data_IF_016613678130
#
_entry.id   IF_016613678130
#
_cell.length_a   1.000
_cell.length_b   1.000
_cell.length_c   1.000
_cell.angle_alpha   90.00
_cell.angle_beta   90.00
_cell.angle_gamma   90.00
#
_symmetry.space_group_name_H-M   'P 1'
#
loop_
_entity.id
_entity.type
_entity.pdbx_description
1 polymer ?
#
# COMPACT_ATOMS: atom_id res chain seq x y z
N UNK A 1 -4.61 -13.72 11.94
CA UNK A 1 -3.28 -14.09 12.94
C UNK A 1 -3.45 -12.47 13.69
N UNK A 2 -5.24 -11.79 13.59
CA UNK A 2 -4.45 -10.64 14.38
C UNK A 2 -5.88 -10.31 14.87
N UNK A 3 -6.36 -10.96 15.12
CA UNK A 3 -8.08 -11.65 15.47
C UNK A 3 -8.32 -11.32 17.13
N UNK A 4 -7.63 -12.23 17.11
CA UNK A 4 -8.10 -12.84 18.71
C UNK A 4 -5.98 -13.32 19.66
N UNK A 5 -5.97 -12.84 20.54
CA UNK A 5 -4.65 -12.82 21.00
C UNK A 5 -4.58 -14.29 21.97
N UNK A 6 -4.74 -15.20 21.16
CA UNK A 6 -4.61 -16.66 21.51
C UNK A 6 -3.01 -17.28 21.55
N UNK A 7 -2.64 -17.03 22.74
CA UNK A 7 -1.29 -17.60 23.53
C UNK A 7 -1.87 -19.03 23.37
N UNK A 8 -1.53 -19.58 21.81
CA UNK A 8 -1.89 -21.02 21.78
C UNK A 8 -2.19 -21.38 20.26
N UNK A 9 -1.24 -21.49 19.46
CA UNK A 9 -1.41 -22.24 18.13
C UNK A 9 -2.00 -21.35 17.04
N UNK A 10 -1.87 -22.29 16.04
CA UNK A 10 -2.84 -21.63 14.75
C UNK A 10 -4.21 -22.67 15.07
N UNK A 11 -4.96 -22.75 15.25
CA UNK A 11 -6.59 -23.58 15.73
C UNK A 11 -7.24 -23.30 14.12
N UNK A 12 -7.41 -24.76 14.01
CA UNK A 12 -7.92 -24.64 12.31
C UNK A 12 -9.68 -24.02 12.79
N UNK A 13 -10.32 -23.85 13.53
CA UNK A 13 -11.41 -23.19 14.07
C UNK A 13 -10.96 -21.70 13.95
N UNK A 14 -9.73 -21.11 14.10
CA UNK A 14 -9.65 -19.70 13.68
C UNK A 14 -9.70 -19.45 11.93
N UNK A 15 -9.73 -20.60 10.86
CA UNK A 15 -9.56 -20.31 10.11
C UNK A 15 -10.87 -19.09 9.45
N UNK A 16 -12.12 -19.31 9.62
CA UNK A 16 -12.74 -18.46 9.26
C UNK A 16 -13.10 -17.34 9.20
N UNK A 17 -12.31 -16.97 10.15
CA UNK A 17 -12.06 -15.51 10.90
C UNK A 17 -11.11 -14.84 9.84
N UNK A 18 -10.29 -15.23 9.17
CA UNK A 18 -9.16 -15.09 8.62
C UNK A 18 -9.58 -14.75 6.56
N UNK A 19 -10.80 -15.67 6.45
CA UNK A 19 -11.78 -15.42 4.93
C UNK A 19 -11.79 -14.03 4.76
N UNK A 20 -12.13 -13.14 5.37
CA UNK A 20 -12.92 -11.67 5.24
C UNK A 20 -11.74 -11.08 4.69
N UNK A 21 -10.43 -10.92 5.24
CA UNK A 21 -9.16 -10.52 4.98
C UNK A 21 -8.72 -11.15 3.74
N UNK A 22 -8.23 -12.46 3.62
CA UNK A 22 -7.57 -12.90 3.09
C UNK A 22 -8.60 -12.84 1.57
N UNK A 23 -9.55 -13.25 1.38
CA UNK A 23 -10.25 -12.65 0.40
C UNK A 23 -9.65 -11.09 -0.14
N UNK A 24 -9.79 -10.50 0.40
CA UNK A 24 -9.96 -8.84 0.12
C UNK A 24 -9.00 -8.83 -0.43
N UNK A 25 -7.26 -8.97 0.21
CA UNK A 25 -6.83 -8.99 -0.13
C UNK A 25 -5.86 -9.27 -1.54
N UNK A 26 -6.39 -11.03 -1.32
CA UNK A 26 -5.91 -11.47 -2.81
C UNK A 26 -6.69 -11.05 -3.93
N UNK A 27 -8.32 -10.50 -3.58
CA UNK A 27 -8.57 -9.67 -4.79
C UNK A 27 -8.04 -8.05 -5.07
N UNK A 28 -7.27 -7.71 -4.02
CA UNK A 28 -7.03 -6.13 -4.39
C UNK A 28 -5.91 -6.44 -5.12
N UNK A 29 -4.85 -7.46 -4.52
CA UNK A 29 -3.58 -7.51 -5.20
C UNK A 29 -3.91 -8.19 -6.94
N UNK A 30 -5.23 -9.12 -7.22
CA UNK A 30 -5.21 -10.07 -8.05
C UNK A 30 -5.85 -9.25 -9.29
N UNK A 31 -6.41 -8.12 -8.87
CA UNK A 31 -7.28 -6.92 -9.92
C UNK A 31 -6.06 -6.21 -10.31
N UNK A 32 -4.97 -6.14 -9.22
CA UNK A 32 -3.77 -4.63 -9.87
C UNK A 32 -3.00 -5.49 -11.10
N UNK A 33 -2.46 -6.69 -10.61
CA UNK A 33 -1.57 -7.32 -11.73
C UNK A 33 -2.78 -8.32 -12.61
N UNK A 34 -4.03 -8.39 -12.94
CA UNK A 34 -4.53 -8.42 -14.23
C UNK A 34 -4.65 -7.13 -14.90
N UNK A 35 -4.69 -5.75 -14.02
CA UNK A 35 -4.69 -4.92 -14.87
C UNK A 35 -3.24 -4.74 -15.92
N UNK A 36 -2.30 -5.07 -15.22
CA UNK A 36 -1.23 -5.23 -16.02
C UNK A 36 -1.02 -6.25 -17.23
N UNK A 37 -1.85 -7.43 -16.60
CA UNK A 37 -1.90 -8.53 -17.60
C UNK A 37 -2.92 -8.03 -18.93
N UNK A 38 -4.33 -7.38 -18.47
CA UNK A 38 -5.44 -7.17 -19.69
C UNK A 38 -3.88 -6.04 -20.57
N UNK A 39 -3.59 -4.74 -19.84
CA UNK A 39 -2.73 -3.83 -20.60
C UNK A 39 -1.99 -4.82 -21.79
N UNK A 40 -0.92 -5.73 -21.00
CA UNK A 40 -0.13 -6.50 -21.42
C UNK A 40 -0.38 -6.96 -23.15
N UNK A 41 -1.41 -7.64 -22.81
CA UNK A 41 -2.12 -8.72 -23.88
C UNK A 41 -2.52 -7.57 -24.70
N UNK A 42 -3.58 -6.33 -24.15
CA UNK A 42 -3.85 -5.19 -25.60
C UNK A 42 -2.24 -4.91 -26.56
N UNK A 43 -1.33 -4.84 -25.92
CA UNK A 43 -0.15 -4.00 -26.05
C UNK A 43 0.83 -5.48 -26.78
N UNK A 44 0.17 -6.92 -27.19
CA UNK A 44 0.84 -8.05 -27.59
C UNK A 44 2.16 -8.32 -26.63
N UNK A 45 1.99 -7.19 -25.51
CA UNK A 45 3.41 -7.92 -24.88
C UNK A 45 2.87 -9.09 -24.12
N UNK A 46 4.24 -10.22 -24.18
CA UNK A 46 3.92 -11.12 -23.79
C UNK A 46 4.44 -11.37 -22.14
N UNK A 47 3.14 -11.96 -21.39
CA UNK A 47 3.56 -11.59 -19.82
C UNK A 47 2.71 -13.09 -19.37
N UNK A 48 3.30 -13.45 -17.90
CA UNK A 48 2.86 -14.26 -17.27
C UNK A 48 1.24 -14.15 -16.71
N UNK A 49 0.49 -15.31 -16.18
CA UNK A 49 -0.63 -15.12 -15.57
C UNK A 49 0.35 -14.47 -14.08
N UNK A 50 -0.70 -13.90 -13.38
CA UNK A 50 -0.45 -13.29 -12.22
C UNK A 50 0.09 -14.95 -10.94
N UNK A 51 0.93 -14.60 -10.66
CA UNK A 51 2.01 -15.50 -9.16
C UNK A 51 1.89 -14.44 -8.05
N UNK A 52 0.90 -14.89 -6.75
CA UNK A 52 0.42 -14.88 -5.59
C UNK A 52 2.11 -15.28 -4.81
N UNK A 53 3.30 -14.59 -4.46
CA UNK A 53 3.67 -14.86 -3.66
C UNK A 53 3.38 -14.89 -2.03
N UNK A 54 3.41 -16.05 -1.26
CA UNK A 54 2.88 -16.29 0.13
C UNK A 54 4.31 -15.86 0.96
N UNK A 55 3.64 -14.86 2.42
CA UNK A 55 4.73 -14.76 3.15
C UNK A 55 4.58 -15.80 4.71
N UNK A 56 5.88 -16.17 4.47
CA UNK A 56 5.92 -17.50 5.61
C UNK A 56 5.09 -17.13 7.05
N UNK A 57 4.65 -17.35 7.72
CA UNK A 57 4.43 -16.65 9.45
C UNK A 57 5.57 -16.98 10.57
N UNK A 58 6.31 -15.86 9.91
CA UNK A 58 6.97 -15.67 11.20
C UNK A 58 6.62 -15.07 12.18
N UNK A 59 6.93 -15.36 13.43
CA UNK A 59 6.70 -14.67 14.57
C UNK A 59 7.15 -13.95 14.93
N UNK A 60 6.67 -12.90 15.70
CA UNK A 60 7.20 -11.39 15.74
C UNK A 60 7.31 -10.32 14.95
N UNK A 61 6.86 -10.74 13.38
CA UNK A 61 6.63 -9.36 12.56
C UNK A 61 5.32 -9.34 12.02
N UNK A 62 5.42 -7.94 11.40
CA UNK A 62 3.97 -7.39 10.92
C UNK A 62 3.80 -8.69 9.77
N UNK A 63 2.70 -9.20 9.76
CA UNK A 63 2.45 -10.18 8.34
C UNK A 63 0.85 -9.70 8.18
N UNK A 64 1.23 -9.62 6.70
CA UNK A 64 -0.26 -9.81 6.15
C UNK A 64 -0.18 -10.41 5.09
N UNK A 65 0.18 -11.63 5.15
CA UNK A 65 0.03 -12.89 4.61
C UNK A 65 0.14 -13.36 3.27
N UNK A 66 0.84 -11.81 2.36
CA UNK A 66 1.59 -12.37 1.26
C UNK A 66 2.57 -11.26 1.38
N UNK A 67 3.40 -11.60 0.03
CA UNK A 67 4.53 -10.70 -0.20
C UNK A 67 4.16 -9.63 -1.42
N UNK A 68 3.01 -9.91 -2.06
CA UNK A 68 2.52 -9.39 -2.61
C UNK A 68 2.31 -10.56 -4.28
N UNK A 69 1.56 -10.10 -5.09
CA UNK A 69 1.36 -11.14 -6.71
C UNK A 69 2.59 -10.18 -7.71
N UNK A 70 2.78 -11.12 -8.54
CA UNK A 70 3.82 -10.43 -9.72
C UNK A 70 3.28 -10.98 -11.14
N UNK A 71 3.80 -10.37 -12.00
CA UNK A 71 3.52 -11.06 -13.57
C UNK A 71 5.05 -10.84 -13.63
N UNK A 72 5.51 -11.99 -14.66
CA UNK A 72 6.45 -11.76 -15.66
C UNK A 72 6.31 -11.33 -16.89
N UNK A 73 6.75 -10.16 -17.46
CA UNK A 73 6.95 -9.62 -18.90
C UNK A 73 8.54 -10.73 -19.48
N UNK A 74 7.57 -11.41 -20.37
CA UNK A 74 8.49 -12.01 -21.17
C UNK A 74 9.48 -11.74 -22.54
N UNK A 75 8.56 -10.46 -22.67
CA UNK A 75 8.86 -9.94 -24.28
C UNK A 75 9.14 -8.60 -23.71
N UNK A 76 10.39 -7.88 -24.45
CA UNK A 76 11.00 -6.31 -24.66
C UNK A 76 8.96 -5.62 -24.52
N UNK A 77 9.45 -4.74 -24.18
CA UNK A 77 8.35 -3.79 -24.58
C UNK A 77 9.20 -2.38 -25.79
N UNK A 78 8.33 -2.21 -26.46
CA UNK A 78 9.32 -1.36 -27.54
C UNK A 78 8.55 -0.02 -27.53
N UNK A 79 7.40 0.31 -26.97
CA UNK A 79 6.67 1.61 -27.38
C UNK A 79 6.20 2.43 -25.61
N UNK A 80 6.59 3.55 -25.67
CA UNK A 80 6.50 3.99 -24.41
C UNK A 80 5.01 4.67 -24.25
N UNK A 81 3.67 4.48 -25.20
CA UNK A 81 2.50 4.50 -24.85
C UNK A 81 1.96 2.59 -23.93
N UNK A 82 3.02 1.51 -24.53
CA UNK A 82 2.31 0.45 -24.07
C UNK A 82 3.13 0.47 -22.50
N UNK A 83 4.40 0.82 -22.34
CA UNK A 83 4.77 1.14 -21.17
C UNK A 83 3.99 1.75 -20.16
N UNK A 84 3.72 3.35 -20.82
CA UNK A 84 2.54 3.60 -19.95
C UNK A 84 1.86 3.03 -19.70
N UNK A 85 0.71 2.19 -20.46
CA UNK A 85 -0.80 2.07 -20.78
C UNK A 85 -0.89 0.18 -19.18
N UNK A 86 0.65 -0.28 -19.62
CA UNK A 86 0.54 -1.48 -18.59
C UNK A 86 1.53 -0.73 -17.42
N UNK A 87 1.92 -0.17 -17.22
CA UNK A 87 2.63 0.62 -15.55
C UNK A 87 0.98 1.05 -14.84
N UNK A 88 0.36 1.60 -15.88
CA UNK A 88 -1.03 2.43 -14.99
C UNK A 88 -2.54 1.82 -14.76
N UNK A 89 -2.27 0.90 -15.71
CA UNK A 89 -3.56 -0.61 -15.43
C UNK A 89 -3.84 -1.03 -14.60
N UNK A 90 -2.76 -1.78 -13.77
CA UNK A 90 -2.88 -1.94 -12.28
C UNK A 90 -2.91 -1.40 -11.14
N UNK A 91 -2.31 -0.63 -10.81
CA UNK A 91 -2.63 0.56 -10.00
C UNK A 91 -4.04 1.09 -9.78
N UNK A 92 -4.40 1.26 -10.93
CA UNK A 92 -6.21 1.87 -11.21
C UNK A 92 -6.69 0.40 -10.98
N UNK A 93 -6.67 -0.37 -11.66
CA UNK A 93 -7.58 -1.61 -10.87
C UNK A 93 -7.44 -2.06 -9.29
N UNK A 94 -6.03 -1.96 -9.06
CA UNK A 94 -6.01 -2.48 -7.62
C UNK A 94 -6.53 -1.17 -6.37
N UNK A 95 -6.53 0.40 -6.92
CA UNK A 95 -7.01 1.33 -6.36
C UNK A 95 -8.65 1.15 -6.25
N UNK A 96 -9.20 0.54 -7.60
CA UNK A 96 -10.54 0.29 -7.57
C UNK A 96 -11.32 -0.68 -6.38
N UNK A 97 -10.61 -1.89 -6.44
CA UNK A 97 -10.69 -2.56 -5.68
C UNK A 97 -10.67 -2.30 -4.40
N UNK A 98 -9.50 -1.59 -3.74
CA UNK A 98 -9.58 -1.20 -2.16
C UNK A 98 -10.16 0.03 -2.25
N UNK A 99 -10.91 0.53 -2.89
CA UNK A 99 -11.80 1.53 -2.60
C UNK A 99 -12.98 1.05 -2.13
N UNK A 100 -13.71 0.22 -2.70
CA UNK A 100 -14.40 -0.50 -2.68
C UNK A 100 -14.57 -1.55 -1.47
N UNK A 101 -13.60 -1.93 -1.07
CA UNK A 101 -13.38 -2.50 -0.29
C UNK A 101 -12.95 -2.16 1.22
N UNK A 102 -12.59 -0.51 0.80
CA UNK A 102 -12.76 0.32 2.64
C UNK A 102 -14.31 1.16 2.47
N UNK A 103 -14.98 1.33 1.44
CA UNK A 103 -16.41 1.77 1.12
C UNK A 103 -17.11 0.43 2.04
N UNK A 104 -16.98 -0.54 1.65
CA UNK A 104 -17.43 -1.58 2.22
C UNK A 104 -17.60 -1.94 3.76
N UNK A 105 -15.99 -2.23 4.20
CA UNK A 105 -15.55 -1.72 5.57
C UNK A 105 -16.35 -1.08 6.30
N UNK A 106 -15.83 0.00 5.82
CA UNK A 106 -16.41 1.54 6.73
C UNK A 106 -18.26 1.28 6.64
N UNK A 107 -19.23 0.95 5.74
CA UNK A 107 -20.17 0.62 6.30
C UNK A 107 -20.89 -0.79 7.37
N UNK A 108 -20.24 -1.32 7.06
CA UNK A 108 -20.18 -2.80 7.90
C UNK A 108 -19.27 -2.80 9.31
N UNK A 109 -19.21 -1.88 9.84
CA UNK A 109 -18.32 -1.51 10.64
C UNK A 109 -18.96 -2.29 11.94
N UNK A 110 -18.63 -2.98 12.92
CA UNK A 110 -19.78 -3.84 14.22
C UNK A 110 -19.46 -2.52 15.17
N UNK A 111 -20.75 -2.14 16.26
CA UNK A 111 -20.45 -1.18 17.23
C UNK A 111 -19.31 -1.74 18.28
N UNK A 112 -19.22 -0.54 19.19
CA UNK A 112 -18.00 -0.37 20.17
C UNK A 112 -18.31 -1.31 21.12
N UNK A 113 -19.25 -2.46 20.95
CA UNK A 113 -19.22 -3.41 21.64
C UNK A 113 -17.93 -4.37 21.27
N UNK A 114 -18.15 -4.40 19.95
CA UNK A 114 -17.23 -5.08 19.44
C UNK A 114 -15.44 -4.89 19.77
N UNK A 115 -14.80 -3.61 20.19
CA UNK A 115 -13.89 -3.85 20.92
C UNK A 115 -13.83 -3.46 21.97
N UNK A 116 -14.68 -3.53 22.78
CA UNK A 116 -14.72 -3.66 24.44
C UNK A 116 -14.68 -5.21 24.35
N UNK A 117 -14.98 -6.11 23.45
CA UNK A 117 -15.16 -7.81 23.44
C UNK A 117 -13.56 -7.78 23.63
N UNK A 118 -12.72 -7.38 22.67
CA UNK A 118 -11.02 -7.61 22.60
C UNK A 118 -10.22 -6.85 23.91
N UNK A 119 -10.90 -5.77 24.18
CA UNK A 119 -10.02 -4.77 25.23
C UNK A 119 -11.15 -4.27 25.84
N UNK A 120 -11.71 -4.71 26.87
CA UNK A 120 -12.72 -4.29 27.93
C UNK A 120 -12.36 -3.37 28.70
N UNK A 121 -11.02 -2.46 28.47
CA UNK A 121 -10.79 -1.31 29.43
C UNK A 121 -10.41 -0.46 27.93
N UNK A 122 -10.61 -0.40 27.50
CA UNK A 122 -9.96 0.51 25.83
C UNK A 122 -10.72 1.88 26.27
N UNK A 123 -11.90 1.77 26.86
CA UNK A 123 -12.13 3.73 27.36
C UNK A 123 -12.28 4.08 28.70
N UNK A 124 -11.80 3.01 29.20
CA UNK A 124 -11.17 3.12 30.53
C UNK A 124 -9.64 3.81 30.78
N UNK A 125 -9.59 4.93 30.77
CA UNK A 125 -8.03 6.21 30.07
C UNK A 125 -6.67 5.74 31.79
N UNK A 126 -7.27 4.44 32.41
CA UNK A 126 -6.38 4.30 33.28
C UNK A 126 -5.50 3.37 33.91
N UNK A 127 -5.65 2.43 32.52
CA UNK A 127 -4.82 1.04 32.49
C UNK A 127 -3.81 1.13 31.49
N UNK A 128 -3.55 2.00 30.66
CA UNK A 128 -2.47 2.17 29.35
C UNK A 128 -1.25 2.90 29.33
N UNK A 129 -0.59 2.58 30.18
CA UNK A 129 0.63 3.64 30.76
C UNK A 129 1.38 2.57 30.65
N UNK A 130 1.75 1.85 29.80
CA UNK A 130 2.92 0.82 30.17
C UNK A 130 3.61 0.09 28.76
N UNK A 131 2.01 -0.15 27.53
CA UNK A 131 2.28 -0.89 26.57
C UNK A 131 2.50 -0.08 25.21
N UNK A 132 3.96 -1.08 24.56
CA UNK A 132 4.20 -0.19 23.10
C UNK A 132 2.90 -0.58 22.33
N UNK A 133 1.92 0.22 21.73
CA UNK A 133 1.20 -0.30 20.64
C UNK A 133 1.73 0.26 19.19
N UNK A 134 1.42 -1.08 18.82
CA UNK A 134 1.50 0.10 17.16
C UNK A 134 0.76 0.52 16.51
N UNK A 135 0.74 1.39 16.31
CA UNK A 135 -0.46 2.34 15.32
C UNK A 135 -0.01 2.63 13.77
N UNK A 136 -1.67 2.47 13.05
CA UNK A 136 -1.45 2.70 11.51
C UNK A 136 -1.21 3.87 11.35
N UNK A 137 -0.53 4.32 9.96
CA UNK A 137 -0.60 5.63 9.82
C UNK A 137 -1.80 5.59 8.71
N UNK A 138 -2.18 7.20 8.75
CA UNK A 138 -3.40 7.13 7.74
C UNK A 138 -2.66 7.94 6.18
N UNK A 139 -3.11 7.58 5.24
CA UNK A 139 -3.29 8.17 4.08
C UNK A 139 -4.68 9.03 4.00
N UNK A 140 -4.80 9.74 2.85
CA UNK A 140 -5.63 11.44 2.54
C UNK A 140 -7.03 10.55 2.51
N UNK A 141 -7.03 8.91 1.36
CA UNK A 141 -8.37 8.81 0.94
C UNK A 141 -8.93 7.85 2.42
N UNK A 142 -7.91 7.49 3.57
CA UNK A 142 -8.73 6.69 4.30
C UNK A 142 -9.02 8.37 5.23
N UNK A 143 -8.66 9.07 5.76
CA UNK A 143 -8.62 10.55 6.06
C UNK A 143 -10.36 10.78 5.37
N UNK A 144 -10.78 11.15 4.66
CA UNK A 144 -11.55 11.51 3.53
C UNK A 144 -12.79 10.38 3.70
N UNK A 145 -12.57 9.28 3.76
CA UNK A 145 -13.73 8.08 4.03
C UNK A 145 -14.40 8.23 5.54
N UNK A 146 -12.78 8.69 6.55
CA UNK A 146 -13.55 8.43 7.83
C UNK A 146 -14.27 9.56 8.31
N UNK A 147 -13.85 10.93 7.86
CA UNK A 147 -14.90 11.88 7.78
C UNK A 147 -16.52 11.94 7.22
N UNK A 148 -16.39 11.61 6.09
CA UNK A 148 -17.47 11.23 5.29
C UNK A 148 -18.62 10.17 6.25
N UNK A 149 -18.14 8.91 6.49
CA UNK A 149 -18.77 8.18 7.36
C UNK A 149 -19.20 8.70 9.00
N UNK A 150 -17.98 9.22 9.83
CA UNK A 150 -17.88 9.48 10.91
C UNK A 150 -19.47 10.67 10.89
N UNK A 151 -20.56 11.06 10.04
CA UNK A 151 -21.18 11.59 10.18
C UNK A 151 -22.74 10.93 10.83
N UNK A 152 -22.65 9.54 10.92
CA UNK A 152 -23.45 8.19 11.13
C UNK A 152 -23.79 9.05 12.98
N UNK A 153 -24.87 8.86 13.68
CA UNK A 153 -24.94 9.37 15.01
C UNK A 153 -24.18 8.64 15.94
N UNK A 154 -24.76 7.20 15.84
CA UNK A 154 -23.99 5.92 16.27
C UNK A 154 -23.08 5.53 15.83
N UNK A 155 -22.28 5.83 15.23
CA UNK A 155 -21.25 5.40 14.31
C UNK A 155 -19.44 5.64 15.25
N UNK A 156 -19.28 4.26 15.29
CA UNK A 156 -17.97 4.04 16.39
C UNK A 156 -17.35 4.14 14.83
N UNK A 157 -16.05 4.72 14.80
CA UNK A 157 -14.77 4.30 13.84
C UNK A 157 -13.56 4.04 14.46
N UNK A 158 -13.11 2.86 14.53
CA UNK A 158 -11.93 2.41 15.03
C UNK A 158 -11.12 3.29 14.92
N UNK A 159 -9.95 3.69 16.00
CA UNK A 159 -8.93 4.33 15.48
C UNK A 159 -7.87 3.31 14.97
N UNK A 160 -6.84 4.64 13.81
CA UNK A 160 -5.78 3.60 13.89
C UNK A 160 -5.18 2.53 14.06
N UNK A 161 -4.89 3.04 15.73
CA UNK A 161 -4.29 1.53 16.62
C UNK A 161 -5.02 0.06 16.55
N UNK A 162 -6.22 -0.10 16.13
CA UNK A 162 -6.97 -0.78 16.13
C UNK A 162 -7.66 -1.40 14.77
N UNK A 163 -7.43 -0.82 13.72
CA UNK A 163 -7.82 -1.16 12.35
C UNK A 163 -7.22 -2.55 12.03
N UNK A 164 -5.97 -3.28 12.85
CA UNK A 164 -6.09 -4.71 12.10
C UNK A 164 -6.91 -5.58 13.18
N UNK A 165 -8.23 -5.55 13.81
CA UNK A 165 -9.36 -6.15 14.08
C UNK A 165 -10.63 -6.23 13.26
N UNK A 166 -10.40 -5.14 12.33
CA UNK A 166 -10.96 -4.85 11.09
C UNK A 166 -10.92 -5.41 9.50
N UNK A 167 -10.87 -6.65 9.39
CA UNK A 167 -10.30 -7.08 8.20
C UNK A 167 -10.34 -6.60 7.17
N UNK A 168 -11.97 -5.57 6.87
CA UNK A 168 -11.66 -5.24 5.56
C UNK A 168 -10.80 -3.64 5.55
N UNK A 169 -10.89 -3.23 6.88
CA UNK A 169 -10.26 -1.98 7.02
C UNK A 169 -9.10 -2.55 6.31
N UNK A 170 -8.31 -3.00 7.23
CA UNK A 170 -6.89 -3.59 7.28
C UNK A 170 -5.98 -3.35 5.90
N UNK A 171 -7.32 -4.67 5.40
CA UNK A 171 -7.26 -5.07 3.63
C UNK A 171 -7.03 -4.18 2.58
N UNK A 172 -8.05 -2.94 2.78
CA UNK A 172 -8.56 -1.65 2.17
C UNK A 172 -7.35 -0.70 1.97
N UNK A 173 -6.44 -0.69 3.75
CA UNK A 173 -5.31 0.07 4.03
C UNK A 173 -4.46 0.31 3.49
N UNK A 174 -4.28 -1.76 3.05
CA UNK A 174 -3.07 -2.19 2.98
C UNK A 174 -2.89 -2.51 1.78
N UNK A 175 -4.05 -2.66 0.83
CA UNK A 175 -3.88 -2.31 -0.49
C UNK A 175 -4.00 -0.88 -1.27
N UNK A 176 -4.09 0.08 -0.21
CA UNK A 176 -3.74 1.55 -0.63
C UNK A 176 -2.33 1.51 -0.35
N UNK A 177 -2.00 1.13 0.66
CA UNK A 177 -0.09 1.31 0.53
C UNK A 177 0.79 0.43 -0.21
N UNK A 178 0.50 -0.63 -0.68
CA UNK A 178 0.74 -1.58 -1.98
C UNK A 178 0.69 -0.51 -3.02
N UNK A 179 -0.59 -0.41 -3.77
CA UNK A 179 -0.37 0.68 -4.65
C UNK A 179 0.19 2.15 -4.26
N UNK A 180 0.35 2.56 -3.23
CA UNK A 180 0.94 3.72 -3.06
C UNK A 180 2.54 3.46 -3.59
N UNK A 181 3.00 2.07 -2.96
CA UNK A 181 4.63 1.63 -2.85
C UNK A 181 5.39 1.19 -4.75
N UNK A 182 3.71 1.43 -5.34
CA UNK A 182 3.91 0.71 -6.71
C UNK A 182 4.14 2.21 -7.49
N UNK A 183 3.37 3.13 -6.88
CA UNK A 183 3.28 4.00 -7.77
C UNK A 183 4.52 4.66 -7.89
N UNK A 184 5.29 4.98 -6.59
CA UNK A 184 6.57 5.61 -6.59
C UNK A 184 7.33 5.58 -8.23
N UNK A 185 7.43 7.24 -8.22
CA UNK A 185 8.35 7.26 -9.17
C UNK A 185 9.92 6.78 -9.70
N UNK A 186 10.19 5.20 -9.31
CA UNK A 186 11.76 5.36 -8.90
C UNK A 186 11.29 4.00 -9.88
N UNK A 187 12.92 3.67 -10.71
CA UNK A 187 13.17 2.71 -11.68
C UNK A 187 12.22 1.89 -12.21
N UNK A 188 12.15 0.82 -11.98
CA UNK A 188 11.16 -0.08 -12.91
C UNK A 188 9.82 -0.27 -12.31
N UNK A 189 9.16 0.39 -11.18
CA UNK A 189 7.83 0.65 -10.70
C UNK A 189 7.44 1.28 -11.67
N UNK A 190 5.34 0.86 -11.17
CA UNK A 190 4.45 1.42 -12.05
C UNK A 190 4.62 2.57 -12.35
N UNK A 191 4.64 3.63 -10.88
CA UNK A 191 5.14 5.17 -11.11
C UNK A 191 6.15 5.28 -11.88
N UNK A 192 7.54 4.56 -11.60
CA UNK A 192 8.54 4.79 -13.06
C UNK A 192 8.26 4.70 -14.02
N UNK A 193 7.27 3.70 -14.56
CA UNK A 193 7.21 3.45 -15.99
C UNK A 193 5.98 4.80 -16.30
N UNK A 194 4.63 4.92 -15.55
CA UNK A 194 3.94 6.45 -15.69
C UNK A 194 4.62 7.54 -15.54
N UNK A 195 5.66 8.06 -15.24
CA UNK A 195 6.71 9.24 -15.14
C UNK A 195 7.58 8.84 -16.41
N UNK A 196 8.22 7.59 -16.61
CA UNK A 196 8.59 7.82 -17.64
C UNK A 196 7.96 7.78 -19.35
N UNK A 197 6.65 7.54 -18.78
CA UNK A 197 5.99 7.68 -19.99
C UNK A 197 5.29 8.90 -20.49
N UNK A 198 4.90 9.69 -19.53
CA UNK A 198 4.70 11.21 -19.56
C UNK A 198 5.79 12.21 -20.08
N UNK A 199 6.93 11.81 -19.17
CA UNK A 199 7.74 12.96 -19.38
C UNK A 199 9.25 12.93 -19.89
N UNK A 200 9.51 11.44 -20.17
CA UNK A 200 10.82 10.91 -20.51
C UNK A 200 11.76 10.36 -19.89
N UNK A 201 12.75 10.00 -19.98
CA UNK A 201 13.81 9.69 -19.47
C UNK A 201 14.47 10.98 -18.40
N UNK A 202 14.67 11.71 -18.86
CA UNK A 202 15.34 12.79 -17.83
C UNK A 202 14.58 13.04 -16.62
N UNK A 203 13.44 13.48 -17.13
CA UNK A 203 12.02 14.01 -15.79
C UNK A 203 11.95 12.79 -14.75
N UNK A 204 11.60 12.08 -15.42
CA UNK A 204 11.77 10.54 -14.77
C UNK A 204 12.25 10.70 -13.51
N UNK A 205 14.16 10.38 -14.30
CA UNK A 205 15.54 10.16 -13.74
C UNK A 205 15.37 11.41 -12.53
N UNK A 206 15.00 12.84 -12.85
CA UNK A 206 15.32 13.52 -11.51
C UNK A 206 14.26 13.60 -10.43
N UNK A 207 13.06 13.15 -10.94
CA UNK A 207 11.97 12.68 -10.37
C UNK A 207 12.15 12.02 -9.30
N UNK A 208 12.94 10.45 -10.03
CA UNK A 208 13.44 9.18 -8.62
C UNK A 208 14.47 9.84 -7.75
N UNK A 209 15.31 10.53 -8.42
CA UNK A 209 16.25 11.26 -7.33
C UNK A 209 16.09 11.55 -6.17
N UNK A 210 14.70 12.91 -6.64
CA UNK A 210 13.67 13.66 -5.88
C UNK A 210 12.96 12.50 -4.79
N UNK A 211 12.58 11.77 -4.96
CA UNK A 211 11.39 10.30 -3.96
C UNK A 211 12.91 9.94 -3.35
N UNK A 212 13.84 9.26 -3.56
CA UNK A 212 15.11 8.76 -3.07
C UNK A 212 15.32 9.32 -2.15
N UNK A 213 15.79 10.52 -2.46
CA UNK A 213 16.42 11.83 -1.09
C UNK A 213 14.92 11.91 0.23
N UNK A 214 14.14 11.84 -0.62
CA UNK A 214 12.98 12.33 0.38
C UNK A 214 12.75 11.09 1.50
N UNK A 215 12.80 9.62 0.67
CA UNK A 215 12.70 8.42 1.54
C UNK A 215 13.73 8.60 2.06
N UNK A 216 15.01 8.69 1.82
CA UNK A 216 16.51 8.51 2.98
C UNK A 216 16.13 9.72 4.18
N UNK A 217 15.63 11.17 3.78
CA UNK A 217 15.32 11.63 4.97
C UNK A 217 14.16 11.32 5.47
N UNK A 218 13.16 10.84 5.46
CA UNK A 218 11.83 10.22 6.22
C UNK A 218 12.64 9.22 6.69
N UNK A 219 13.33 8.22 6.12
CA UNK A 219 13.71 7.25 7.14
C UNK A 219 15.05 7.03 8.10
N UNK A 220 15.59 8.05 7.81
CA UNK A 220 17.04 9.15 8.95
C UNK A 220 16.59 9.45 9.56
N UNK A 221 15.58 10.06 9.64
CA UNK A 221 14.64 10.98 11.23
C UNK A 221 14.08 9.79 11.26
N UNK A 222 13.37 8.70 11.60
CA UNK A 222 12.88 7.94 11.89
C UNK A 222 13.93 6.75 12.86
N UNK A 223 15.69 6.74 11.96
CA UNK A 223 15.91 5.96 12.59
C UNK A 223 16.67 6.95 13.96
N UNK A 224 17.05 8.30 13.71
CA UNK A 224 17.62 9.54 14.38
C UNK A 224 16.45 9.06 15.43
N UNK A 225 14.89 9.41 15.58
CA UNK A 225 14.26 9.31 16.91
C UNK A 225 14.54 8.08 17.60
N UNK A 226 14.60 6.89 16.56
CA UNK A 226 14.38 5.84 17.76
C UNK A 226 15.71 5.29 18.15
N UNK A 227 16.55 6.26 18.53
CA UNK A 227 17.89 5.86 18.79
C UNK A 227 18.04 7.29 19.69
N UNK A 228 17.87 8.55 19.93
CA UNK A 228 18.17 9.71 20.47
C UNK A 228 16.77 10.59 21.18
N UNK A 229 15.29 9.67 20.96
CA UNK A 229 14.42 10.41 21.44
C UNK A 229 14.05 11.49 21.47
N UNK A 230 14.50 12.53 19.83
CA UNK A 230 14.31 13.43 19.35
C UNK A 230 13.27 14.25 19.78
N UNK A 231 12.48 13.81 19.63
CA UNK A 231 10.80 13.92 19.68
C UNK A 231 10.31 14.30 17.90
N UNK A 232 11.16 13.82 17.34
CA UNK A 232 11.13 14.34 15.17
C UNK A 232 10.58 13.19 14.96
N UNK A 233 9.08 13.07 15.16
CA UNK A 233 7.99 11.84 14.20
C UNK A 233 7.50 11.85 13.63
N UNK A 234 8.59 12.54 12.62
CA UNK A 234 8.21 12.88 10.54
C UNK A 234 7.96 11.44 9.82
N UNK A 235 9.12 10.31 10.43
CA UNK A 235 10.06 9.45 9.28
C UNK A 235 9.34 7.69 9.92
N UNK A 236 9.33 7.11 9.06
CA UNK A 236 9.27 5.73 9.29
C UNK A 236 10.68 5.48 9.09
N UNK A 237 10.96 4.20 10.07
CA UNK A 237 12.63 3.65 9.71
C UNK A 237 12.62 2.94 8.87
N UNK A 238 11.20 2.69 8.36
CA UNK A 238 10.80 1.33 7.09
C UNK A 238 11.09 2.41 5.77
N UNK A 239 11.33 3.66 5.60
CA UNK A 239 11.46 3.83 4.62
C UNK A 239 12.97 3.93 4.13
N UNK A 240 13.60 4.07 5.16
CA UNK A 240 15.67 3.62 4.90
C UNK A 240 15.44 2.23 4.22
N UNK A 241 15.05 1.01 5.30
CA UNK A 241 15.06 0.01 3.98
C UNK A 241 14.67 -0.06 2.95
N UNK A 242 13.40 0.84 2.09
CA UNK A 242 12.83 1.43 1.71
C UNK A 242 13.84 1.52 0.10
N UNK A 243 14.41 2.65 0.55
CA UNK A 243 15.34 3.35 -0.31
C UNK A 243 16.69 2.19 -0.76
N UNK A 244 17.00 1.83 0.21
CA UNK A 244 18.22 0.55 -0.01
C UNK A 244 17.81 -0.36 -0.87
N UNK A 245 16.69 -0.40 -0.62
CA UNK A 245 15.99 -1.95 -2.24
C UNK A 245 15.93 -1.20 -3.21
N UNK A 246 14.98 -0.24 -3.09
CA UNK A 246 15.49 0.81 -5.00
C UNK A 246 16.19 1.14 -5.23
N UNK A 247 17.27 1.40 -4.23
CA UNK A 247 18.85 1.64 -4.69
C UNK A 247 19.22 0.60 -5.28
N UNK A 248 19.36 -0.45 -4.53
CA UNK A 248 20.08 -1.80 -5.08
C UNK A 248 20.10 -2.76 -5.94
N UNK A 249 18.06 -3.20 -5.47
CA UNK A 249 17.23 -4.14 -6.15
C UNK A 249 16.57 -3.59 -7.72
N UNK A 250 15.88 -2.51 -7.21
CA UNK A 250 14.75 -1.61 -8.50
C UNK A 250 15.72 -0.88 -9.38
N UNK A 251 17.00 -0.35 -8.71
CA UNK A 251 18.03 0.49 -9.34
C UNK A 251 16.90 1.77 -10.30
N UNK A 252 17.82 3.11 -9.56
CA UNK A 252 16.70 4.20 -9.39
C UNK A 252 15.91 4.96 -11.34
N UNK A 253 16.99 4.23 -11.85
CA UNK A 253 17.42 5.06 -13.19
C UNK A 253 16.10 3.96 -13.99
N UNK A 254 15.30 4.70 -14.37
CA UNK A 254 14.28 3.75 -15.59
C UNK A 254 15.11 3.32 -17.08
N UNK A 255 15.03 2.01 -17.67
CA UNK A 255 15.93 1.29 -18.54
C UNK A 255 14.85 2.23 -19.94
N UNK A 256 15.75 3.02 -21.20
CA UNK A 256 15.76 3.66 -22.07
C UNK A 256 14.34 2.28 -22.83
N UNK A 257 13.33 2.81 -23.80
CA UNK A 257 13.02 2.63 -25.03
C UNK A 257 12.77 2.90 -25.87
N UNK A 258 12.93 1.90 -26.66
CA UNK A 258 13.43 2.26 -28.19
C UNK A 258 12.79 3.07 -29.31
N UNK A 259 11.49 3.40 -29.03
CA UNK A 259 10.82 4.53 -29.68
C UNK A 259 10.31 5.14 -28.19
N UNK A 260 10.93 6.67 -28.68
CA UNK A 260 10.55 7.43 -27.60
C UNK A 260 8.92 8.47 -28.17
N UNK A 261 8.17 8.04 -29.01
CA UNK A 261 7.17 8.81 -29.50
C UNK A 261 6.19 9.54 -28.01
N UNK A 262 5.67 10.42 -28.39
CA UNK A 262 4.74 11.06 -27.04
C UNK A 262 3.37 10.28 -26.94
N UNK A 263 2.95 10.24 -25.69
CA UNK A 263 1.94 9.16 -25.35
C UNK A 263 0.55 9.67 -25.56
N UNK A 264 0.90 10.99 -26.30
CA UNK A 264 -1.23 11.47 -26.27
C UNK A 264 -1.69 12.19 -25.24
N UNK A 265 -2.69 13.30 -25.82
CA UNK A 265 -3.40 14.02 -24.64
C UNK A 265 -4.35 13.16 -23.60
N UNK A 266 -5.00 11.65 -23.98
CA UNK A 266 -5.56 11.08 -23.24
C UNK A 266 -5.10 9.97 -22.20
N UNK A 267 -3.68 9.80 -22.86
CA UNK A 267 -2.88 9.11 -21.20
C UNK A 267 -1.87 10.23 -20.63
N UNK A 268 -1.89 11.32 -20.88
CA UNK A 268 -1.70 12.27 -19.92
C UNK A 268 -2.34 12.70 -18.79
N UNK A 269 -4.02 12.79 -19.14
CA UNK A 269 -4.86 12.72 -18.04
C UNK A 269 -5.05 11.55 -17.23
N UNK A 270 -4.79 10.51 -17.75
CA UNK A 270 -5.35 8.97 -17.12
C UNK A 270 -3.79 9.13 -16.22
N UNK A 271 -2.21 8.96 -16.28
CA UNK A 271 -1.42 9.58 -15.88
C UNK A 271 -1.46 10.62 -14.46
N UNK A 272 -2.10 11.84 -15.14
CA UNK A 272 -2.53 12.62 -13.76
C UNK A 272 -3.50 12.10 -12.58
N UNK A 273 -4.38 11.37 -13.40
CA UNK A 273 -4.77 10.42 -12.22
C UNK A 273 -4.27 9.06 -11.76
N UNK A 274 -3.24 8.87 -12.33
CA UNK A 274 -2.60 7.74 -11.46
C UNK A 274 -1.54 8.74 -10.62
N UNK A 275 -1.16 9.73 -10.71
CA UNK A 275 -0.42 10.67 -9.64
C UNK A 275 -0.95 10.98 -8.32
N UNK A 276 -3.00 11.30 -8.83
CA UNK A 276 -3.63 11.28 -7.82
C UNK A 276 -3.76 10.33 -6.48
N UNK A 277 -3.83 8.78 -7.71
CA UNK A 277 -4.16 7.57 -6.55
C UNK A 277 -2.87 7.97 -5.53
N UNK A 278 -1.72 7.96 -6.44
CA UNK A 278 -0.52 8.08 -5.51
C UNK A 278 -0.78 8.84 -4.65
N UNK A 279 -0.64 10.32 -4.39
CA UNK A 279 -0.95 11.18 -3.55
C UNK A 279 -2.46 10.78 -2.58
N UNK A 280 -3.30 10.59 -2.67
CA UNK A 280 -4.21 9.72 -2.28
C UNK A 280 -3.88 8.29 -1.16
N UNK A 281 -3.19 7.88 -1.40
CA UNK A 281 -2.81 6.73 -1.10
C UNK A 281 -1.64 6.33 -0.10
N UNK A 282 -0.96 7.41 -0.69
CA UNK A 282 0.50 7.88 0.28
C UNK A 282 0.37 7.82 1.98
N UNK A 283 1.31 6.85 2.34
CA UNK A 283 1.23 6.92 4.08
C UNK A 283 2.60 7.29 4.15
N UNK A 284 2.48 8.81 4.62
CA UNK A 284 4.07 9.08 4.99
C UNK A 284 5.05 8.59 6.34
N UNK A 285 3.69 7.80 7.16
CA UNK A 285 4.47 7.19 8.53
C UNK A 285 3.56 5.76 8.51
N UNK A 286 3.56 4.89 7.50
CA UNK A 286 2.68 3.75 7.85
C UNK A 286 2.73 2.85 9.18
N UNK A 287 3.55 3.08 10.28
CA UNK A 287 3.94 2.41 11.19
C UNK A 287 4.27 3.28 12.44
N UNK A 288 3.87 3.41 13.63
CA UNK A 288 4.86 4.33 14.49
C UNK A 288 4.53 3.31 15.67
N UNK A 289 5.10 3.61 16.72
CA UNK A 289 4.76 2.97 18.17
C UNK A 289 4.45 4.03 19.31
N UNK A 290 3.63 3.99 20.02
CA UNK A 290 3.61 4.91 20.48
C UNK A 290 3.17 3.79 22.20
N UNK A 291 3.29 4.58 23.31
CA UNK A 291 3.53 4.17 24.52
C UNK A 291 3.77 5.43 25.23
#
# INVERSE_FOLDING_TARGET
MWIVPVVGGLEVSQIPEGIPYSVSILAILGFHEFGHFFAAKFHRVKATLPYFIPFPTLAGMLNFGTMGAVIRTRSPIYNRKALFDIGIAGPIAGFVVSLVVLIYGFQTLPGKEFILAIHPDYFNSVSSSGGLSLEFGENLLFVILRHFFAVSPDGFIPPMSEIYHYPYLCAGWFGLFVTALNLLPVGQLDGGHIFYGMFGEKVQEIVAWIIMFLLLVAGGTGVINQFYDTGISYGWTGWFLWALLLYFVVKVKHPPVMDNEPIGFTRMVVGYFGILIFILSFIPTPFFITG
#
